data_IF_552736270266
#
_entry.id   IF_552736270266
#
_cell.length_a   1.000
_cell.length_b   1.000
_cell.length_c   1.000
_cell.angle_alpha   90.00
_cell.angle_beta   90.00
_cell.angle_gamma   90.00
#
_symmetry.space_group_name_H-M   'P 1'
#
loop_
_entity.id
_entity.type
_entity.pdbx_description
1 polymer ?
#
# COMPACT_ATOMS: atom_id res chain seq x y z
N UNK A 1 11.80 -8.21 -19.73
CA UNK A 1 11.58 -6.67 -20.45
C UNK A 1 12.61 -6.11 -20.10
N UNK A 2 13.17 -6.13 -18.67
CA UNK A 2 14.45 -4.92 -17.96
C UNK A 2 15.32 -5.41 -18.63
N UNK A 3 16.14 -6.69 -19.06
CA UNK A 3 17.26 -7.00 -19.22
C UNK A 3 17.45 -6.44 -20.62
N UNK A 4 16.40 -6.10 -21.78
CA UNK A 4 16.31 -5.92 -22.94
C UNK A 4 16.25 -4.37 -23.31
N UNK A 5 15.35 -3.79 -22.25
CA UNK A 5 14.88 -2.54 -21.96
C UNK A 5 15.59 -1.65 -21.49
N UNK A 6 16.64 -2.12 -20.07
CA UNK A 6 16.82 -1.50 -19.03
C UNK A 6 16.41 -1.06 -17.93
N UNK A 7 16.60 -0.46 -16.93
CA UNK A 7 15.68 -0.60 -15.56
C UNK A 7 14.38 0.43 -15.81
N UNK A 8 14.24 1.27 -16.35
CA UNK A 8 13.17 2.14 -16.92
C UNK A 8 12.54 1.92 -18.21
N UNK A 9 11.35 1.40 -18.50
CA UNK A 9 10.68 1.16 -19.57
C UNK A 9 9.22 1.59 -19.82
N UNK A 10 8.44 2.03 -20.71
CA UNK A 10 7.39 1.44 -21.18
C UNK A 10 6.88 0.71 -21.86
N UNK A 11 5.51 0.20 -21.37
CA UNK A 11 4.75 -0.86 -21.70
C UNK A 11 2.82 -0.48 -22.13
N UNK A 12 2.17 -0.90 -22.80
CA UNK A 12 0.86 -0.66 -23.19
C UNK A 12 0.29 -1.82 -22.67
N UNK A 13 -0.58 -1.44 -21.81
CA UNK A 13 -1.61 -2.50 -21.40
C UNK A 13 -2.64 -1.92 -21.78
N UNK A 14 -3.06 -2.18 -22.81
CA UNK A 14 -4.62 -2.34 -23.30
C UNK A 14 -4.60 -0.75 -23.78
N UNK A 15 -5.26 0.07 -23.43
CA UNK A 15 -5.44 1.53 -23.59
C UNK A 15 -4.66 2.43 -22.79
N UNK A 16 -3.65 1.40 -21.86
CA UNK A 16 -3.58 2.12 -20.85
C UNK A 16 -1.68 2.05 -21.04
N UNK A 17 -1.09 3.62 -21.36
CA UNK A 17 0.41 3.66 -20.87
C UNK A 17 1.08 3.61 -19.46
N UNK A 18 1.96 2.49 -19.43
CA UNK A 18 2.55 2.29 -18.06
C UNK A 18 4.24 2.70 -18.51
N UNK A 19 4.38 3.17 -17.35
CA UNK A 19 5.91 2.99 -17.44
C UNK A 19 6.09 2.06 -15.70
N UNK A 20 7.45 1.57 -16.34
CA UNK A 20 7.76 0.18 -15.20
C UNK A 20 9.32 0.60 -14.98
N UNK A 21 9.47 0.84 -13.70
CA UNK A 21 10.61 1.03 -13.01
C UNK A 21 11.24 -0.22 -12.34
N UNK A 22 12.69 -0.75 -12.60
CA UNK A 22 12.93 -1.55 -12.71
C UNK A 22 14.27 -1.83 -11.65
N UNK A 23 14.82 -2.44 -10.82
CA UNK A 23 16.29 -1.97 -10.32
C UNK A 23 16.27 -1.28 -9.21
N UNK A 24 17.17 -1.65 -7.84
CA UNK A 24 16.99 -0.78 -6.74
C UNK A 24 17.20 0.89 -6.67
N UNK A 25 17.88 1.18 -8.11
CA UNK A 25 18.39 2.49 -8.30
C UNK A 25 17.14 3.61 -8.59
N UNK A 26 16.55 2.81 -9.85
CA UNK A 26 15.52 3.10 -9.87
C UNK A 26 14.18 3.44 -8.93
N UNK A 27 14.04 2.42 -9.10
CA UNK A 27 12.68 2.70 -8.20
C UNK A 27 12.92 3.76 -6.79
N UNK A 28 13.96 3.33 -6.19
CA UNK A 28 14.45 4.47 -4.82
C UNK A 28 14.90 5.92 -5.25
N UNK A 29 15.37 6.57 -6.75
CA UNK A 29 14.81 7.48 -7.11
C UNK A 29 13.83 8.01 -7.51
N UNK A 30 12.91 7.20 -8.14
CA UNK A 30 11.49 8.11 -8.18
C UNK A 30 10.70 7.56 -6.99
N UNK A 31 10.73 6.96 -5.89
CA UNK A 31 9.79 6.62 -4.77
C UNK A 31 10.17 7.23 -3.65
N UNK A 32 11.64 7.80 -3.63
CA UNK A 32 12.26 8.54 -2.46
C UNK A 32 12.93 9.92 -2.74
N UNK A 33 13.62 10.04 -3.81
CA UNK A 33 13.96 11.55 -4.41
C UNK A 33 13.12 12.58 -4.91
N UNK A 34 11.99 11.63 -5.84
CA UNK A 34 11.10 12.38 -6.41
C UNK A 34 9.82 11.71 -5.98
N UNK A 35 9.67 11.79 -4.22
CA UNK A 35 8.58 11.29 -3.79
C UNK A 35 7.02 12.06 -3.97
N UNK A 36 7.41 13.51 -4.16
CA UNK A 36 6.08 14.30 -4.44
C UNK A 36 5.51 13.57 -5.83
N UNK A 37 6.23 14.03 -6.65
CA UNK A 37 5.92 13.53 -8.25
C UNK A 37 5.34 11.55 -8.42
N UNK A 38 5.69 11.10 -7.77
CA UNK A 38 5.31 9.71 -7.56
C UNK A 38 4.77 9.23 -6.76
N UNK A 39 4.36 10.36 -5.66
CA UNK A 39 3.00 10.00 -4.53
C UNK A 39 1.89 9.38 -4.66
N UNK A 40 1.03 9.93 -5.82
CA UNK A 40 0.27 9.57 -6.27
C UNK A 40 -0.13 7.99 -6.44
N UNK A 41 -1.75 7.62 -6.86
CA UNK A 41 -2.10 6.47 -7.04
C UNK A 41 -2.36 5.89 -8.13
N UNK A 42 -2.37 4.85 -8.67
CA UNK A 42 -3.33 4.65 -10.44
C UNK A 42 -4.78 4.68 -10.24
N UNK A 43 -5.36 5.37 -10.99
CA UNK A 43 -7.22 5.44 -11.10
C UNK A 43 -7.59 4.18 -11.73
N UNK A 44 -7.63 3.10 -10.94
CA UNK A 44 -8.00 1.89 -11.76
C UNK A 44 -9.54 2.28 -11.40
N UNK A 45 -10.36 1.64 -12.83
CA UNK A 45 -11.92 1.83 -12.92
C UNK A 45 -12.55 1.22 -12.04
N UNK A 46 -12.17 0.07 -10.93
CA UNK A 46 -12.67 -0.69 -10.66
C UNK A 46 -12.47 -0.43 -8.96
N UNK A 47 -11.40 1.02 -8.81
CA UNK A 47 -10.91 1.42 -7.29
C UNK A 47 -12.41 2.70 -7.38
N UNK A 48 -12.08 3.24 -8.73
CA UNK A 48 -13.53 4.31 -9.23
C UNK A 48 -14.49 3.72 -9.29
N UNK A 49 -14.95 2.85 -9.40
CA UNK A 49 -16.52 2.21 -9.12
C UNK A 49 -16.70 2.04 -7.55
N UNK A 50 -16.05 0.78 -6.91
CA UNK A 50 -16.09 1.02 -5.88
C UNK A 50 -15.97 2.01 -4.61
N UNK A 51 -15.02 2.62 -4.71
CA UNK A 51 -14.38 3.25 -3.32
C UNK A 51 -14.87 4.98 -4.37
N UNK A 52 -14.69 5.00 -4.76
CA UNK A 52 -15.29 6.47 -5.56
C UNK A 52 -14.04 7.64 -5.25
N UNK A 53 -12.80 7.32 -4.83
CA UNK A 53 -11.67 8.52 -4.48
C UNK A 53 -11.79 8.73 -2.86
N UNK A 54 -12.64 7.87 -2.21
CA UNK A 54 -12.42 7.88 -0.89
C UNK A 54 -11.22 6.66 -0.16
N UNK A 55 -11.61 7.28 1.32
CA UNK A 55 -10.53 6.12 2.00
C UNK A 55 -9.35 7.00 1.93
N UNK A 56 -8.45 5.86 2.26
CA UNK A 56 -6.67 5.86 2.18
C UNK A 56 -5.95 5.30 1.17
N UNK A 57 -6.30 4.19 1.22
CA UNK A 57 -5.49 3.08 -0.34
C UNK A 57 -5.70 4.11 -1.74
N UNK A 58 -6.86 3.93 -1.94
CA UNK A 58 -7.26 4.68 -3.24
C UNK A 58 -7.39 6.18 -3.53
N UNK A 59 -7.44 6.88 -2.46
CA UNK A 59 -7.42 8.36 -2.57
C UNK A 59 -6.44 9.20 -3.07
N UNK A 60 -6.31 10.53 -3.13
CA UNK A 60 -5.20 11.51 -3.59
C UNK A 60 -5.06 12.65 -3.10
N UNK A 61 -4.38 13.12 -3.36
CA UNK A 61 -4.21 14.81 -3.38
C UNK A 61 -4.68 14.76 -1.41
N UNK A 62 -5.40 16.43 -1.13
CA UNK A 62 -5.14 16.48 0.05
C UNK A 62 -5.85 15.60 0.98
N UNK A 63 -7.27 14.77 0.74
CA UNK A 63 -7.82 13.95 1.10
C UNK A 63 -6.87 12.87 1.67
N UNK A 64 -6.19 12.43 0.77
CA UNK A 64 -5.22 11.21 1.10
C UNK A 64 -4.33 11.77 1.30
N UNK A 65 -3.67 12.57 1.98
CA UNK A 65 -2.82 13.37 3.28
C UNK A 65 -3.21 13.23 4.32
N UNK A 66 -4.54 14.30 4.49
CA UNK A 66 -5.27 13.95 5.93
C UNK A 66 -5.46 12.76 6.49
N UNK A 67 -5.80 12.04 5.56
CA UNK A 67 -6.66 10.80 6.13
C UNK A 67 -5.55 10.06 6.58
N UNK A 68 -4.56 9.86 5.94
CA UNK A 68 -3.59 9.36 6.12
C UNK A 68 -2.23 9.74 7.45
N UNK A 69 -2.61 10.61 7.86
CA UNK A 69 -1.94 11.32 8.73
C UNK A 69 -2.91 11.02 9.89
N UNK A 70 -4.31 11.29 9.79
CA UNK A 70 -5.34 11.09 11.09
C UNK A 70 -5.31 9.59 11.66
N UNK A 71 -5.36 8.80 10.50
CA UNK A 71 -4.98 6.89 10.49
C UNK A 71 -3.63 6.76 10.82
N UNK A 72 -2.61 6.95 10.66
CA UNK A 72 -1.67 6.71 11.30
C UNK A 72 -1.28 7.36 13.05
N UNK A 73 -2.03 8.39 13.13
CA UNK A 73 -1.86 9.27 13.97
C UNK A 73 -3.10 7.99 15.26
N UNK A 74 -4.16 8.04 15.06
CA UNK A 74 -4.90 6.96 15.53
C UNK A 74 -4.65 5.85 15.93
N UNK A 75 -3.99 5.29 15.07
CA UNK A 75 -3.59 3.92 15.46
C UNK A 75 -2.60 3.48 15.88
N UNK A 76 -1.55 4.66 16.10
CA UNK A 76 -0.61 4.34 17.45
C UNK A 76 -1.24 4.94 18.63
N UNK A 77 -2.06 5.39 18.99
CA UNK A 77 -2.81 5.94 19.90
C UNK A 77 -3.71 4.44 20.42
N UNK A 78 -4.28 3.72 19.60
CA UNK A 78 -4.64 2.25 19.37
C UNK A 78 -3.56 1.28 19.95
N UNK A 79 -2.33 1.54 19.61
CA UNK A 79 -1.23 0.10 20.48
C UNK A 79 -0.68 -0.34 19.08
N UNK A 80 -0.92 0.57 18.28
CA UNK A 80 0.01 -0.04 17.09
C UNK A 80 1.69 0.63 17.33
N UNK A 81 1.82 -0.68 17.17
CA UNK A 81 3.50 -0.47 17.61
C UNK A 81 4.15 -0.68 19.17
N UNK A 82 3.10 -0.79 19.92
CA UNK A 82 3.29 -0.99 21.12
C UNK A 82 2.97 -2.15 22.07
N UNK A 83 3.46 -2.91 22.98
CA UNK A 83 2.75 -4.03 23.60
C UNK A 83 1.67 -4.64 23.64
N UNK A 84 0.95 -3.54 23.69
CA UNK A 84 -0.61 -4.10 23.88
C UNK A 84 -1.14 -4.30 22.56
N UNK A 85 -0.54 -4.19 21.76
CA UNK A 85 -1.04 -5.03 20.03
C UNK A 85 -0.45 -6.19 19.85
N UNK A 86 0.74 -6.58 20.81
CA UNK A 86 1.22 -7.56 20.59
C UNK A 86 0.67 -8.55 21.32
N UNK A 87 0.49 -7.97 22.17
CA UNK A 87 -0.73 -8.90 23.25
C UNK A 87 -2.22 -9.28 22.77
N UNK A 88 -2.84 -8.74 22.05
CA UNK A 88 -3.96 -8.70 21.42
C UNK A 88 -3.68 -9.73 20.18
N UNK A 89 -2.34 -9.55 19.34
CA UNK A 89 -1.90 -10.63 18.22
C UNK A 89 -1.87 -11.99 18.88
N UNK A 90 -1.09 -12.06 20.39
CA UNK A 90 -1.08 -13.25 20.77
C UNK A 90 -2.00 -13.66 21.19
N UNK A 91 -2.74 -13.28 21.73
CA UNK A 91 -4.60 -13.72 21.86
C UNK A 91 -5.35 -14.45 20.43
N UNK A 92 -4.83 -13.66 19.39
CA UNK A 92 -5.88 -14.06 18.47
C UNK A 92 -4.85 -15.10 18.12
N UNK A 93 -3.75 -15.48 17.93
CA UNK A 93 -2.75 -16.92 17.82
C UNK A 93 -3.26 -17.82 18.39
N UNK A 94 -3.30 -17.46 19.74
CA UNK A 94 -4.11 -18.87 20.94
C UNK A 94 -5.26 -19.09 20.09
N UNK A 95 -6.39 -18.27 19.90
CA UNK A 95 -7.68 -19.02 19.20
C UNK A 95 -7.77 -19.12 18.10
N UNK A 96 -6.66 -19.17 17.38
CA UNK A 96 -6.45 -19.65 16.02
C UNK A 96 -5.76 -20.95 16.08
N UNK A 97 -4.79 -21.55 17.26
CA UNK A 97 -4.38 -22.81 17.34
C UNK A 97 -5.52 -23.54 18.16
N UNK A 98 -6.26 -23.57 18.25
CA UNK A 98 -7.20 -23.97 19.45
C UNK A 98 -8.68 -24.21 18.26
N UNK A 99 -8.95 -23.52 17.55
CA UNK A 99 -9.38 -23.87 16.15
C UNK A 99 -8.59 -24.59 15.61
N UNK A 100 -7.92 -24.55 15.39
CA UNK A 100 -6.85 -26.08 14.37
C UNK A 100 -6.67 -27.47 15.38
N UNK A 101 -6.95 -27.21 16.49
CA UNK A 101 -6.87 -28.46 17.17
C UNK A 101 -8.57 -29.05 17.14
N UNK A 102 -9.11 -28.06 17.40
CA UNK A 102 -10.91 -28.97 17.12
C UNK A 102 -11.15 -29.25 15.55
N UNK A 103 -10.83 -29.48 14.78
CA UNK A 103 -10.65 -30.03 13.37
C UNK A 103 -10.14 -31.56 13.38
N UNK A 104 -9.44 -32.05 14.55
CA UNK A 104 -9.02 -33.10 14.71
C UNK A 104 -10.49 -33.78 15.37
#
# INVERSE_FOLDING_TARGET
>A
LGNKYGSVFSVQLGTEKVVVLCGYDAVKDALINHAEEFSERAVSTLSRKRLKGYGIIFSHGENWKVMRRFTLATLRDFGMGKRTTEDTINEECNFLMETFKSYK
#
